data_IF_972994476422
#
_entry.id   IF_972994476422
#
_cell.length_a   1.000
_cell.length_b   1.000
_cell.length_c   1.000
_cell.angle_alpha   90.00
_cell.angle_beta   90.00
_cell.angle_gamma   90.00
#
_symmetry.space_group_name_H-M   'P 1'
#
loop_
_entity.id
_entity.type
_entity.pdbx_description
1 polymer ?
#
# COMPACT_ATOMS: atom_id res chain seq x y z
N UNK A 1 4.58 -31.91 55.28
CA UNK A 1 3.61 -31.34 53.60
C UNK A 1 3.03 -30.33 54.32
N UNK A 2 3.25 -28.98 54.11
CA UNK A 2 2.24 -27.71 54.27
C UNK A 2 2.83 -27.09 52.69
N UNK A 3 1.58 -27.05 51.40
CA UNK A 3 1.97 -26.42 50.40
C UNK A 3 1.46 -24.64 50.83
N UNK A 4 2.35 -23.99 50.90
CA UNK A 4 2.16 -22.58 50.47
C UNK A 4 2.82 -22.22 49.02
N UNK A 5 2.18 -21.94 48.67
CA UNK A 5 2.25 -21.62 47.45
C UNK A 5 1.33 -21.05 46.04
N UNK A 6 -0.49 -21.04 46.86
CA UNK A 6 -1.49 -20.79 45.26
C UNK A 6 -1.81 -19.41 45.61
N UNK A 7 -1.86 -18.96 46.74
CA UNK A 7 -2.50 -17.45 46.59
C UNK A 7 -1.53 -16.43 46.32
N UNK A 8 -0.79 -16.29 46.42
CA UNK A 8 1.04 -15.65 45.53
C UNK A 8 0.58 -15.90 44.45
N UNK A 9 0.71 -17.13 43.63
CA UNK A 9 0.61 -17.30 42.38
C UNK A 9 -0.61 -16.45 41.61
N UNK A 10 -1.87 -16.83 42.42
CA UNK A 10 -3.34 -16.02 41.42
C UNK A 10 -2.85 -14.60 41.65
N UNK A 11 -2.69 -14.02 42.71
CA UNK A 11 -2.29 -12.54 42.76
C UNK A 11 -1.76 -11.66 41.64
N UNK A 12 -0.13 -12.82 41.32
CA UNK A 12 0.72 -12.54 40.49
C UNK A 12 -0.32 -12.28 39.54
N UNK A 13 -0.64 -13.47 39.00
CA UNK A 13 -1.51 -13.53 37.84
C UNK A 13 -2.85 -12.57 37.13
N UNK A 14 -3.38 -12.06 38.32
CA UNK A 14 -4.35 -11.34 38.35
C UNK A 14 -3.22 -9.75 38.53
N UNK A 15 -2.73 -9.50 38.90
CA UNK A 15 -1.98 -8.22 38.91
C UNK A 15 -1.07 -8.23 37.09
N UNK A 16 -0.81 -9.03 36.57
CA UNK A 16 -0.59 -9.16 35.26
C UNK A 16 -1.28 -9.09 34.18
N UNK A 17 -2.16 -9.53 34.59
CA UNK A 17 -3.28 -9.37 33.50
C UNK A 17 -4.02 -8.19 33.62
N UNK A 18 -3.89 -7.21 34.71
CA UNK A 18 -4.57 -5.82 35.06
C UNK A 18 -3.32 -4.81 34.28
N UNK A 19 -1.86 -5.15 34.63
CA UNK A 19 -1.09 -4.47 33.64
C UNK A 19 -1.17 -4.13 32.05
N UNK A 20 -1.44 -5.87 31.69
CA UNK A 20 -1.26 -5.77 30.02
C UNK A 20 -2.61 -5.14 30.03
N UNK A 21 -4.22 -5.50 30.88
CA UNK A 21 -5.07 -4.78 30.14
C UNK A 21 -5.19 -3.51 30.22
N UNK A 22 -4.10 -2.80 31.38
CA UNK A 22 -4.21 -1.10 31.41
C UNK A 22 -2.97 -0.48 30.46
N UNK A 23 -2.17 -1.76 29.99
CA UNK A 23 -1.35 -0.70 28.79
C UNK A 23 -1.71 -1.20 27.36
N UNK A 24 -2.82 -2.92 26.92
CA UNK A 24 -3.96 -2.24 25.88
C UNK A 24 -4.93 -1.15 25.77
N UNK A 25 -5.50 -1.05 27.01
CA UNK A 25 -6.52 0.26 27.02
C UNK A 25 -5.85 1.49 27.43
N UNK A 26 -4.46 2.30 27.36
CA UNK A 26 -4.15 3.19 27.36
C UNK A 26 -4.00 3.96 26.37
N UNK A 27 -4.31 5.52 26.25
CA UNK A 27 -4.13 5.67 24.73
C UNK A 27 -3.18 5.70 24.03
N UNK A 28 -2.62 5.44 24.41
CA UNK A 28 -0.94 5.15 23.33
C UNK A 28 -1.30 3.82 22.97
N UNK A 29 -2.43 2.62 23.73
CA UNK A 29 -2.31 0.91 23.01
C UNK A 29 -3.35 1.18 21.94
N UNK A 30 -4.10 2.11 22.31
CA UNK A 30 -5.49 2.68 21.59
C UNK A 30 -5.26 3.21 20.58
N UNK A 31 -4.14 4.43 20.27
CA UNK A 31 -3.81 4.64 19.11
C UNK A 31 -2.56 4.13 18.21
N UNK A 32 -1.72 3.27 18.95
CA UNK A 32 -1.13 2.54 18.01
C UNK A 32 -1.97 1.59 17.21
N UNK A 33 -2.96 0.64 18.01
CA UNK A 33 -3.75 -0.23 17.22
C UNK A 33 -4.35 1.03 15.97
N UNK A 34 -4.88 1.94 16.39
CA UNK A 34 -5.63 2.65 15.48
C UNK A 34 -4.81 3.36 14.20
N UNK A 35 -3.72 3.65 14.42
CA UNK A 35 -2.27 3.42 13.35
C UNK A 35 -2.24 2.22 12.62
N UNK A 36 -2.13 1.09 13.85
CA UNK A 36 -1.97 -0.18 12.50
C UNK A 36 -2.52 -0.22 11.14
N UNK A 37 -3.83 -0.48 11.81
CA UNK A 37 -5.12 -0.38 10.98
C UNK A 37 -5.10 0.71 9.56
N UNK A 38 -4.87 1.63 9.78
CA UNK A 38 -4.55 2.99 8.77
C UNK A 38 -3.51 2.07 8.05
N UNK A 39 -2.19 1.39 8.46
CA UNK A 39 -1.18 0.82 7.66
C UNK A 39 -1.97 0.09 6.71
N UNK A 40 -2.33 -1.09 7.16
CA UNK A 40 -3.02 -1.82 6.99
C UNK A 40 -4.24 -1.70 5.74
N UNK A 41 -5.01 -0.60 6.12
CA UNK A 41 -5.45 -0.17 4.51
C UNK A 41 -4.79 0.63 3.36
N UNK A 42 -4.13 1.25 4.14
CA UNK A 42 -2.86 1.52 3.29
C UNK A 42 -2.10 0.75 2.14
N UNK A 43 -1.54 -0.32 3.16
CA UNK A 43 -1.01 -1.56 2.29
C UNK A 43 -2.41 -2.37 1.37
N UNK A 44 -3.43 -2.21 1.60
CA UNK A 44 -4.68 -2.80 0.99
C UNK A 44 -4.93 -1.53 -0.12
N UNK A 45 -4.52 -0.57 -0.22
CA UNK A 45 -4.48 0.71 -0.98
C UNK A 45 -3.43 0.40 -2.22
N UNK A 46 -2.11 0.46 -1.91
CA UNK A 46 -0.89 0.14 -2.45
C UNK A 46 -1.16 -0.80 -3.45
N UNK A 47 -1.56 -2.08 -2.60
CA UNK A 47 -2.11 -3.44 -3.75
C UNK A 47 -2.46 -3.50 -4.62
N UNK A 48 -3.43 -2.83 -4.51
CA UNK A 48 -4.62 -1.90 -5.79
C UNK A 48 -3.94 -1.35 -6.86
N UNK A 49 -3.44 -0.74 -6.53
CA UNK A 49 -2.81 0.44 -7.50
C UNK A 49 -1.81 -0.12 -8.39
N UNK A 50 -0.64 -0.92 -7.43
CA UNK A 50 0.21 -1.94 -8.08
C UNK A 50 -0.65 -2.67 -9.33
N UNK A 51 -1.75 -3.36 -9.16
CA UNK A 51 -2.15 -4.25 -9.93
C UNK A 51 -2.64 -3.32 -10.82
N UNK A 52 -3.02 -2.24 -10.95
CA UNK A 52 -4.07 -1.23 -11.70
C UNK A 52 -2.58 -0.41 -12.79
N UNK A 53 -1.70 -0.21 -12.39
CA UNK A 53 0.03 0.38 -12.87
C UNK A 53 0.42 -0.80 -13.78
N UNK A 54 0.77 -2.21 -13.30
CA UNK A 54 0.63 -3.36 -14.07
C UNK A 54 -0.12 -3.57 -15.34
N UNK A 55 -1.44 -3.08 -15.19
CA UNK A 55 -2.40 -3.04 -16.15
C UNK A 55 -2.35 -1.87 -17.24
N UNK A 56 -1.86 -1.05 -16.73
CA UNK A 56 -1.28 0.24 -17.76
C UNK A 56 -0.02 0.13 -18.48
N UNK A 57 0.65 -0.23 -17.54
CA UNK A 57 2.26 -0.50 -18.08
C UNK A 57 1.86 -2.03 -19.01
N UNK A 58 1.40 -2.70 -19.25
CA UNK A 58 1.00 -3.79 -20.27
C UNK A 58 0.06 -2.96 -21.47
N UNK A 59 -0.51 -1.96 -21.17
CA UNK A 59 -1.21 -1.22 -22.21
C UNK A 59 -0.29 -0.54 -23.20
N UNK A 60 0.51 0.31 -21.89
CA UNK A 60 1.64 0.85 -22.89
C UNK A 60 3.01 0.29 -23.28
N UNK A 61 2.84 -1.04 -23.50
CA UNK A 61 4.06 -1.99 -23.98
C UNK A 61 2.86 -2.85 -25.44
N UNK A 62 1.65 -2.36 -25.15
CA UNK A 62 1.04 -3.04 -26.33
C UNK A 62 0.54 -1.96 -27.32
N UNK A 63 0.77 -1.09 -27.25
CA UNK A 63 0.21 0.59 -27.78
C UNK A 63 1.88 0.74 -28.34
N UNK A 64 2.60 0.45 -27.49
CA UNK A 64 4.58 0.46 -28.71
C UNK A 64 4.52 -0.03 -29.39
N UNK A 65 4.04 -1.68 -29.08
CA UNK A 65 4.25 -2.68 -29.95
C UNK A 65 3.59 -2.25 -31.49
N UNK A 66 2.29 -2.17 -31.27
CA UNK A 66 1.05 -1.91 -32.49
C UNK A 66 1.34 -0.27 -32.91
N UNK A 67 2.00 0.53 -32.61
CA UNK A 67 2.81 1.74 -33.21
C UNK A 67 3.87 1.04 -34.35
N UNK A 68 4.81 0.31 -33.44
CA UNK A 68 5.68 0.09 -34.33
C UNK A 68 5.48 -0.53 -35.53
N UNK A 69 4.52 -2.09 -35.18
CA UNK A 69 3.81 -2.46 -36.77
C UNK A 69 3.62 -1.57 -37.42
N UNK A 70 2.41 -0.66 -36.80
CA UNK A 70 2.14 -0.01 -37.79
C UNK A 70 3.02 1.53 -39.10
N UNK A 71 4.07 2.17 -38.44
CA UNK A 71 5.23 2.72 -38.51
C UNK A 71 5.44 1.99 -39.61
N UNK A 72 6.28 0.56 -39.89
CA UNK A 72 6.77 -0.58 -40.34
C UNK A 72 6.55 -0.64 -41.67
N UNK A 73 4.60 -0.33 -41.74
CA UNK A 73 3.75 -0.66 -42.86
C UNK A 73 4.39 0.65 -44.06
N UNK A 74 4.45 0.36 -45.27
CA UNK A 74 4.46 0.80 -46.69
C UNK A 74 3.54 2.02 -46.79
N UNK A 75 2.36 1.45 -46.61
CA UNK A 75 1.73 2.27 -46.81
C UNK A 75 1.02 3.47 -45.37
N UNK A 76 2.39 4.68 -45.81
CA UNK A 76 1.97 5.14 -44.33
C UNK A 76 0.69 6.54 -44.64
N UNK A 77 0.36 6.69 -45.67
CA UNK A 77 -0.61 7.18 -46.03
C UNK A 77 -2.34 7.57 -45.36
N UNK A 78 -2.49 6.01 -45.60
CA UNK A 78 -3.81 5.75 -44.74
C UNK A 78 -3.93 5.95 -43.17
N UNK A 79 -2.93 5.05 -43.17
CA UNK A 79 -2.41 4.92 -41.20
C UNK A 79 -2.49 6.15 -40.69
N UNK A 80 -2.21 7.40 -41.06
CA UNK A 80 -1.49 8.54 -40.35
C UNK A 80 -2.46 8.80 -39.35
N UNK A 81 -3.60 9.01 -39.57
CA UNK A 81 -5.07 9.54 -38.73
C UNK A 81 -4.67 8.67 -37.62
N UNK A 82 -4.72 7.12 -37.87
CA UNK A 82 -4.80 6.01 -36.98
C UNK A 82 -3.82 5.91 -35.66
N UNK A 83 -2.34 6.56 -36.09
CA UNK A 83 -0.84 6.56 -35.60
C UNK A 83 -0.84 7.87 -34.51
N UNK A 84 -2.04 9.10 -35.00
CA UNK A 84 -1.84 10.03 -34.32
C UNK A 84 -2.50 9.63 -33.01
N UNK A 85 -3.70 9.20 -33.10
CA UNK A 85 -4.44 8.34 -32.08
C UNK A 85 -4.00 7.84 -31.16
N UNK A 86 -3.54 6.71 -32.02
CA UNK A 86 -2.45 5.35 -30.81
C UNK A 86 -1.30 6.19 -29.85
N UNK A 87 -0.73 7.23 -30.55
CA UNK A 87 0.03 8.16 -29.71
C UNK A 87 -0.14 8.46 -28.70
N UNK A 88 -1.58 9.27 -28.78
CA UNK A 88 -2.72 10.21 -28.40
C UNK A 88 -3.13 8.93 -26.42
N UNK A 89 -3.39 7.68 -26.87
CA UNK A 89 -3.43 7.26 -26.25
C UNK A 89 -2.60 6.38 -25.58
N UNK A 90 -1.21 5.84 -25.56
CA UNK A 90 -0.65 5.94 -25.08
C UNK A 90 -0.15 6.92 -24.30
N UNK A 91 0.07 8.05 -24.46
CA UNK A 91 0.58 9.46 -23.55
C UNK A 91 -0.63 9.05 -22.78
N UNK A 92 -2.02 9.08 -23.09
CA UNK A 92 -2.71 8.95 -21.79
C UNK A 92 -2.75 8.35 -20.86
N UNK A 93 -2.18 6.54 -21.51
CA UNK A 93 -1.82 5.86 -20.88
C UNK A 93 -0.60 6.08 -19.53
N UNK A 94 -0.24 6.23 -20.22
CA UNK A 94 1.38 6.82 -19.38
C UNK A 94 1.09 7.75 -18.16
N UNK A 95 0.64 9.04 -18.73
CA UNK A 95 0.02 10.02 -17.77
C UNK A 95 -0.26 9.35 -16.56
N UNK A 96 -1.84 8.29 -16.73
CA UNK A 96 -2.28 7.27 -15.64
C UNK A 96 -1.12 6.63 -14.98
N UNK A 97 -0.58 5.58 -15.69
CA UNK A 97 0.82 5.02 -14.75
C UNK A 97 1.84 5.89 -14.16
N UNK A 98 1.83 7.24 -14.45
CA UNK A 98 2.63 8.11 -13.33
C UNK A 98 1.70 8.22 -12.65
N UNK A 99 0.57 9.18 -12.45
CA UNK A 99 -0.33 9.14 -11.34
C UNK A 99 -0.93 7.82 -10.18
N UNK A 100 -0.56 7.15 -11.04
CA UNK A 100 -0.61 5.46 -10.01
C UNK A 100 0.67 5.74 -9.14
N UNK A 101 1.87 5.34 -10.22
CA UNK A 101 3.05 5.93 -9.26
C UNK A 101 2.87 6.68 -8.30
N UNK A 102 2.55 8.03 -8.16
CA UNK A 102 2.96 9.18 -7.62
C UNK A 102 2.35 8.50 -6.08
N UNK A 103 0.96 8.20 -6.52
CA UNK A 103 0.01 7.63 -5.49
C UNK A 103 0.59 6.49 -4.56
N UNK A 104 1.09 5.51 -5.03
CA UNK A 104 1.70 4.92 -4.33
C UNK A 104 2.88 5.04 -3.85
N UNK A 105 3.49 5.71 -3.72
CA UNK A 105 4.69 6.22 -3.14
C UNK A 105 4.21 7.46 -2.23
N UNK A 106 3.15 8.08 -2.45
CA UNK A 106 2.61 9.43 -1.10
C UNK A 106 2.33 7.84 0.22
N UNK A 107 1.64 6.86 0.01
CA UNK A 107 0.63 6.18 -0.02
C UNK A 107 2.34 5.43 1.34
N UNK A 108 3.19 5.13 0.91
CA UNK A 108 4.53 4.22 0.95
C UNK A 108 4.93 5.85 2.47
N UNK A 109 5.04 6.44 1.57
CA UNK A 109 5.45 7.40 2.67
C UNK A 109 4.57 7.67 4.03
N UNK A 110 3.41 7.83 3.96
CA UNK A 110 2.41 7.69 5.18
C UNK A 110 2.66 6.59 5.60
N UNK A 111 2.72 5.23 5.42
CA UNK A 111 2.97 4.36 6.17
C UNK A 111 4.24 4.58 6.87
N UNK A 112 5.30 4.70 6.32
CA UNK A 112 6.95 5.18 6.84
C UNK A 112 6.31 5.94 8.40
N UNK A 113 5.60 7.14 7.69
CA UNK A 113 5.23 8.27 9.23
C UNK A 113 4.08 7.52 10.21
N UNK A 114 3.52 6.20 10.22
CA UNK A 114 3.09 5.70 10.86
C UNK A 114 3.72 4.80 11.83
N UNK A 115 4.18 4.17 10.97
CA UNK A 115 5.17 3.15 11.52
C UNK A 115 5.99 3.41 12.60
N UNK A 116 7.03 4.83 12.21
CA UNK A 116 8.06 5.55 12.77
C UNK A 116 6.97 5.72 14.07
N UNK A 117 5.66 6.55 14.08
CA UNK A 117 4.67 6.90 15.60
C UNK A 117 4.37 5.64 16.19
N UNK A 118 4.15 4.83 15.80
CA UNK A 118 3.63 3.30 16.52
C UNK A 118 5.14 3.15 17.32
N UNK A 119 6.29 3.07 16.76
CA UNK A 119 7.72 2.96 17.02
C UNK A 119 8.10 4.10 18.55
N UNK A 120 7.63 4.63 18.37
CA UNK A 120 7.97 5.85 19.41
C UNK A 120 6.92 5.67 20.78
N UNK A 121 5.72 5.10 20.24
CA UNK A 121 4.10 4.98 21.64
C UNK A 121 4.65 3.59 22.02
N UNK A 122 5.41 2.70 21.62
CA UNK A 122 6.04 1.68 21.93
C UNK A 122 6.99 1.58 22.83
N UNK A 123 7.81 2.19 22.73
CA UNK A 123 9.08 2.55 23.61
C UNK A 123 8.75 3.03 25.04
#
# INVERSE_FOLDING_TARGET
MAIQGGANQIARCVINDLIEFSWETSIDGYMSFFKAQQIAKSCGFINRMCKKANTFRNLVRHLNALIAEMEALEDHGELFDTLIDLRDDREAAQTKLQGLNELITQAEEDIETKEAQIQVMND
#
